data_IF_447980183547
#
_entry.id   IF_447980183547
#
_cell.length_a   1.000
_cell.length_b   1.000
_cell.length_c   1.000
_cell.angle_alpha   90.00
_cell.angle_beta   90.00
_cell.angle_gamma   90.00
#
_symmetry.space_group_name_H-M   'P 1'
#
loop_
_entity.id
_entity.type
_entity.pdbx_description
1 polymer ?
#
# COMPACT_ATOMS: atom_id res chain seq x y z
N UNK A 1 -31.01 31.86 -33.78
CA UNK A 1 -31.25 30.39 -33.58
C UNK A 1 -29.98 30.00 -33.33
N UNK A 2 -28.77 30.37 -34.14
CA UNK A 2 -27.45 29.59 -33.60
C UNK A 2 -26.69 29.97 -32.77
N UNK A 3 -26.80 30.83 -32.15
CA UNK A 3 -26.11 31.43 -30.62
C UNK A 3 -26.44 31.16 -29.68
N UNK A 4 -28.39 30.60 -29.38
CA UNK A 4 -28.84 29.60 -28.51
C UNK A 4 -28.12 28.44 -28.66
N UNK A 5 -27.93 27.30 -29.63
CA UNK A 5 -27.30 26.16 -30.06
C UNK A 5 -25.79 26.35 -29.54
N UNK A 6 -25.20 27.03 -29.42
CA UNK A 6 -23.67 27.36 -29.04
C UNK A 6 -23.98 27.64 -27.99
N UNK A 7 -24.50 28.59 -27.34
CA UNK A 7 -25.11 28.44 -26.00
C UNK A 7 -25.36 26.83 -24.91
N UNK A 8 -26.05 26.28 -25.46
CA UNK A 8 -26.47 25.16 -25.19
C UNK A 8 -24.74 24.20 -25.04
N UNK A 9 -24.26 24.00 -26.11
CA UNK A 9 -23.15 23.61 -26.36
C UNK A 9 -22.22 24.12 -25.28
N UNK A 10 -21.75 25.29 -25.08
CA UNK A 10 -20.79 25.46 -23.72
C UNK A 10 -21.11 25.24 -23.01
N UNK A 11 -22.50 25.24 -22.51
CA UNK A 11 -23.26 24.34 -21.02
C UNK A 11 -22.83 23.08 -20.51
N UNK A 12 -23.39 22.44 -21.91
CA UNK A 12 -22.77 20.75 -21.98
C UNK A 12 -21.33 20.49 -21.73
N UNK A 13 -20.49 21.57 -22.25
CA UNK A 13 -18.90 21.35 -21.88
C UNK A 13 -18.29 21.81 -20.46
N UNK A 14 -19.19 22.85 -19.72
CA UNK A 14 -19.25 23.21 -18.64
C UNK A 14 -18.96 21.61 -17.46
N UNK A 15 -20.26 20.91 -17.80
CA UNK A 15 -20.89 19.84 -17.22
C UNK A 15 -20.11 18.40 -17.34
N UNK A 16 -18.97 18.39 -18.72
CA UNK A 16 -17.75 17.43 -19.05
C UNK A 16 -16.73 17.41 -17.92
N UNK A 17 -16.61 18.20 -16.76
CA UNK A 17 -15.27 18.30 -16.27
C UNK A 17 -15.74 17.50 -15.10
N UNK A 18 -15.83 16.14 -14.65
CA UNK A 18 -15.97 15.37 -13.90
C UNK A 18 -14.34 15.14 -13.05
N UNK A 19 -14.36 15.24 -11.59
CA UNK A 19 -13.13 14.94 -10.90
C UNK A 19 -13.06 12.96 -10.55
N UNK A 20 -12.67 12.57 -11.63
CA UNK A 20 -12.68 11.47 -10.86
C UNK A 20 -11.83 10.62 -9.74
N UNK A 21 -12.28 10.35 -8.91
CA UNK A 21 -11.16 10.38 -7.65
C UNK A 21 -11.07 8.06 -7.41
N UNK A 22 -9.75 8.34 -7.77
CA UNK A 22 -9.49 6.44 -7.43
C UNK A 22 -9.77 6.55 -5.70
N UNK A 23 -10.80 5.10 -5.56
CA UNK A 23 -10.72 4.62 -4.64
C UNK A 23 -9.67 3.97 -3.87
N UNK A 24 -9.37 4.34 -2.49
CA UNK A 24 -8.21 3.58 -1.35
C UNK A 24 -8.39 2.08 -2.15
N UNK A 25 -7.26 1.50 -2.65
CA UNK A 25 -6.62 0.03 -2.29
C UNK A 25 -6.58 -0.98 -0.99
N UNK A 26 -7.99 -1.81 -0.97
CA UNK A 26 -7.78 -2.67 0.23
C UNK A 26 -6.89 -4.29 0.18
N UNK A 27 -6.71 -4.75 0.61
CA UNK A 27 -5.92 -5.88 1.18
C UNK A 27 -6.55 -6.37 2.24
N UNK A 28 -6.73 -7.28 2.41
CA UNK A 28 -6.79 -8.67 3.83
C UNK A 28 -5.72 -9.22 3.73
N UNK A 29 -5.00 -9.89 5.26
CA UNK A 29 -4.09 -10.23 5.14
C UNK A 29 -4.51 -11.58 5.35
N UNK A 30 -3.41 -12.74 5.41
CA UNK A 30 -3.83 -14.08 5.61
C UNK A 30 -2.66 -13.96 6.93
N UNK A 31 -1.77 -14.05 6.60
CA UNK A 31 -0.92 -14.43 8.17
C UNK A 31 0.30 -13.61 7.94
N UNK A 32 0.95 -12.94 9.36
CA UNK A 32 2.02 -12.77 9.64
C UNK A 32 3.10 -13.62 10.18
N UNK A 33 4.46 -12.45 9.65
CA UNK A 33 5.76 -13.40 9.78
C UNK A 33 6.50 -11.51 10.30
N UNK A 34 7.61 -11.98 11.03
CA UNK A 34 8.59 -11.07 11.72
C UNK A 34 10.14 -11.25 11.54
N UNK A 35 11.42 -10.76 12.06
CA UNK A 35 12.51 -10.81 12.00
C UNK A 35 13.16 -9.42 12.63
N UNK A 36 13.95 -9.57 13.69
CA UNK A 36 14.29 -8.57 14.54
C UNK A 36 16.02 -8.66 14.15
N UNK A 37 17.08 -7.55 14.63
CA UNK A 37 18.30 -7.79 14.91
C UNK A 37 18.62 -8.55 15.81
N UNK A 38 19.64 -8.74 15.71
CA UNK A 38 20.19 -9.56 17.29
C UNK A 38 21.19 -8.17 17.53
N UNK A 39 22.17 -8.59 18.16
CA UNK A 39 23.23 -7.28 19.59
C UNK A 39 23.83 -7.09 18.91
N UNK A 40 24.35 -7.60 17.85
CA UNK A 40 25.27 -7.44 17.08
C UNK A 40 24.86 -6.41 15.47
N UNK A 41 23.88 -6.51 15.61
CA UNK A 41 22.86 -5.97 14.04
C UNK A 41 22.51 -7.32 13.25
N UNK A 42 22.73 -8.57 13.37
CA UNK A 42 22.78 -9.36 11.66
C UNK A 42 21.06 -9.31 11.95
N UNK A 43 20.62 -9.88 11.19
CA UNK A 43 19.41 -10.00 10.98
C UNK A 43 18.82 -11.56 11.72
N UNK A 44 17.85 -11.92 12.45
CA UNK A 44 17.44 -13.83 12.67
C UNK A 44 16.83 -14.08 11.72
N UNK A 45 16.22 -15.30 11.69
CA UNK A 45 15.69 -15.98 10.78
C UNK A 45 14.23 -15.21 11.45
N UNK A 46 13.49 -15.53 10.02
CA UNK A 46 11.99 -15.25 10.14
C UNK A 46 11.14 -15.90 11.33
N UNK A 47 10.68 -15.31 12.05
CA UNK A 47 9.16 -16.31 12.93
C UNK A 47 8.66 -17.16 12.40
N UNK A 48 8.11 -18.24 12.62
CA UNK A 48 6.85 -18.90 11.62
C UNK A 48 5.90 -18.27 11.46
N UNK A 49 5.15 -18.74 10.48
CA UNK A 49 4.00 -17.36 10.46
C UNK A 49 2.82 -17.60 10.98
N UNK A 50 2.16 -16.50 11.58
CA UNK A 50 0.88 -16.85 12.36
C UNK A 50 -0.50 -15.86 11.59
N UNK A 51 -1.58 -16.82 11.92
CA UNK A 51 -2.54 -15.91 11.19
C UNK A 51 -2.97 -14.78 11.54
N UNK A 52 -3.47 -13.66 10.74
CA UNK A 52 -3.67 -12.69 10.81
C UNK A 52 -4.96 -12.04 9.47
N UNK A 53 -5.58 -11.89 10.66
CA UNK A 53 -6.63 -11.64 9.68
C UNK A 53 -7.78 -9.81 9.78
N UNK A 54 -6.31 -8.81 9.66
CA UNK A 54 -6.98 -7.45 9.40
C UNK A 54 -6.56 -6.76 8.01
N UNK A 55 -7.40 -5.72 7.68
CA UNK A 55 -7.40 -5.02 6.76
C UNK A 55 -6.45 -4.10 7.05
N UNK A 56 -5.94 -4.16 5.70
CA UNK A 56 -4.94 -2.94 5.10
C UNK A 56 -5.40 -2.12 3.77
N UNK A 57 -5.30 -0.67 4.18
CA UNK A 57 -5.51 0.30 2.88
C UNK A 57 -4.45 0.83 2.58
N UNK A 58 -4.21 1.24 1.14
CA UNK A 58 -3.69 1.91 1.05
C UNK A 58 -4.66 3.50 0.37
N UNK A 59 -4.46 5.16 0.65
CA UNK A 59 -5.24 5.70 0.42
C UNK A 59 -4.04 6.20 -0.10
N UNK A 60 -3.68 6.52 -1.55
CA UNK A 60 -2.87 7.80 -2.09
C UNK A 60 -3.37 8.67 -2.03
N UNK A 61 -4.56 9.24 -2.28
CA UNK A 61 -4.83 11.02 -1.68
C UNK A 61 -4.74 11.00 -0.65
N UNK A 62 -4.39 10.50 0.33
CA UNK A 62 -4.17 10.88 1.72
C UNK A 62 -2.34 10.74 2.19
N UNK A 63 -1.76 10.08 1.25
CA UNK A 63 -0.57 9.99 1.61
C UNK A 63 -0.34 8.88 2.55
N UNK A 64 -1.30 7.33 3.06
CA UNK A 64 -1.68 7.05 3.84
C UNK A 64 -1.87 5.27 3.74
N UNK A 65 -1.20 4.83 4.42
CA UNK A 65 -1.45 3.27 4.33
C UNK A 65 -1.74 3.26 6.23
N UNK A 66 -2.71 1.77 6.28
CA UNK A 66 -2.98 1.70 7.22
C UNK A 66 -3.66 0.35 7.57
N UNK A 67 -3.21 -0.28 8.85
CA UNK A 67 -3.31 -1.75 9.14
C UNK A 67 -4.27 -1.45 10.37
N UNK A 68 -5.12 -2.46 10.25
CA UNK A 68 -6.53 -2.34 11.31
C UNK A 68 -6.46 -3.21 11.96
N UNK A 69 -5.21 -3.73 12.95
CA UNK A 69 -4.88 -4.56 13.55
C UNK A 69 -6.02 -4.26 15.01
N UNK A 70 -5.88 -4.94 15.86
CA UNK A 70 -5.97 -4.50 17.72
C UNK A 70 -5.43 -3.13 17.59
N UNK A 71 -4.58 -2.45 17.95
CA UNK A 71 -4.43 -1.40 17.70
C UNK A 71 -4.05 -0.77 16.09
N UNK A 72 -4.63 0.10 15.60
CA UNK A 72 -4.63 1.00 14.57
C UNK A 72 -3.18 1.15 14.01
N UNK A 73 -2.24 0.77 13.30
CA UNK A 73 -0.78 1.04 12.83
C UNK A 73 -1.28 2.13 11.62
N UNK A 74 -0.91 3.37 11.39
CA UNK A 74 -0.70 4.46 10.27
C UNK A 74 0.75 4.99 10.28
N UNK A 75 0.76 4.73 8.83
CA UNK A 75 1.83 5.50 8.14
C UNK A 75 1.45 6.32 6.77
N UNK A 76 2.16 7.33 7.55
CA UNK A 76 2.10 8.29 6.08
C UNK A 76 3.27 8.41 5.27
N UNK A 77 3.02 7.95 4.40
CA UNK A 77 3.70 8.85 3.39
C UNK A 77 4.10 9.08 2.75
N UNK A 78 5.65 9.35 2.88
CA UNK A 78 6.77 10.75 2.28
C UNK A 78 7.18 10.63 1.37
N UNK A 79 7.49 9.46 0.59
CA UNK A 79 7.58 9.25 -0.83
C UNK A 79 7.36 8.19 -1.45
N UNK A 80 6.86 8.18 -2.57
CA UNK A 80 7.07 7.33 -3.65
C UNK A 80 8.17 6.80 -4.34
N UNK A 81 8.69 5.50 -4.50
CA UNK A 81 9.67 4.97 -4.86
C UNK A 81 9.17 4.59 -6.32
N UNK A 82 10.39 4.18 -7.05
CA UNK A 82 10.54 3.49 -8.36
C UNK A 82 9.84 2.06 -8.23
N UNK A 83 8.44 2.02 -9.57
CA UNK A 83 8.07 0.55 -9.24
C UNK A 83 9.09 -0.18 -10.42
N UNK A 84 9.09 -1.33 -9.57
CA UNK A 84 9.87 -2.45 -10.36
C UNK A 84 8.90 -3.23 -10.91
N UNK A 85 8.84 -3.41 -12.15
CA UNK A 85 7.82 -4.16 -12.88
C UNK A 85 8.29 -5.38 -13.74
N UNK A 86 8.66 -6.81 -13.63
CA UNK A 86 9.05 -7.55 -14.85
C UNK A 86 8.07 -8.54 -14.19
N UNK A 87 8.62 -9.76 -15.81
CA UNK A 87 7.80 -11.22 -15.31
C UNK A 87 8.21 -11.93 -14.12
N UNK A 88 8.41 -11.94 -13.32
CA UNK A 88 9.26 -12.23 -12.21
C UNK A 88 8.30 -11.97 -11.12
N UNK A 89 8.25 -10.43 -10.43
CA UNK A 89 7.89 -10.08 -9.62
C UNK A 89 7.33 -8.42 -10.08
N UNK A 90 6.68 -7.83 -8.92
CA UNK A 90 5.85 -6.46 -8.92
C UNK A 90 5.77 -6.12 -7.73
N UNK A 91 7.02 -4.74 -7.71
CA UNK A 91 7.44 -4.24 -6.21
C UNK A 91 7.24 -2.73 -6.57
N UNK A 92 6.15 -2.43 -5.26
CA UNK A 92 5.96 -0.90 -5.15
C UNK A 92 6.45 -0.40 -3.85
N UNK A 93 7.59 0.38 -3.98
CA UNK A 93 7.78 0.86 -2.50
C UNK A 93 7.54 1.95 -2.30
N UNK A 94 7.50 2.33 -0.98
CA UNK A 94 7.06 3.22 0.01
C UNK A 94 8.13 3.69 0.99
N UNK A 95 8.25 5.25 1.22
CA UNK A 95 8.67 5.41 2.20
C UNK A 95 7.75 6.43 3.35
N UNK A 96 7.99 5.47 4.52
CA UNK A 96 6.58 6.25 5.24
C UNK A 96 7.66 6.34 6.78
N UNK A 97 6.52 7.33 7.57
CA UNK A 97 6.75 7.40 8.83
C UNK A 97 5.56 7.29 9.84
N UNK A 98 5.69 6.49 10.55
CA UNK A 98 4.68 6.10 11.83
C UNK A 98 3.74 6.41 12.46
N UNK A 99 2.87 6.23 13.66
CA UNK A 99 2.17 7.18 13.92
C UNK A 99 2.91 7.81 15.44
N UNK A 100 4.03 7.08 15.67
CA UNK A 100 5.34 7.42 16.47
C UNK A 100 6.40 8.19 16.07
N UNK A 101 6.69 8.58 15.16
CA UNK A 101 7.53 9.63 14.32
C UNK A 101 8.47 8.59 13.68
N UNK A 102 8.65 7.59 14.08
CA UNK A 102 9.56 6.32 13.24
C UNK A 102 9.41 5.77 11.62
N UNK A 103 11.02 6.56 11.38
CA UNK A 103 10.91 6.06 9.81
C UNK A 103 10.90 4.42 9.50
N UNK A 104 9.94 3.95 7.89
CA UNK A 104 10.02 3.14 8.11
C UNK A 104 9.61 2.57 6.30
N UNK A 105 10.39 1.70 5.69
CA UNK A 105 10.06 1.29 3.94
C UNK A 105 8.93 0.54 4.31
N UNK A 106 7.85 0.73 3.40
CA UNK A 106 6.88 -0.16 3.34
C UNK A 106 6.78 -0.84 1.62
N UNK A 107 7.11 -1.94 1.56
CA UNK A 107 6.72 -2.79 0.20
C UNK A 107 5.79 -3.44 -0.21
N UNK A 108 4.63 -3.51 -1.06
CA UNK A 108 4.11 -4.42 -1.34
C UNK A 108 4.80 -4.94 -2.80
N UNK A 109 4.73 -6.17 -2.09
CA UNK A 109 5.52 -7.32 -3.28
C UNK A 109 4.15 -8.37 -4.06
N UNK A 110 4.36 -8.52 -5.05
CA UNK A 110 3.36 -9.44 -6.10
C UNK A 110 4.19 -10.36 -6.85
N UNK A 111 4.34 -12.19 -6.25
CA UNK A 111 5.60 -12.39 -6.81
C UNK A 111 4.13 -13.49 -8.01
N UNK A 112 4.61 -13.02 -9.76
CA UNK A 112 4.10 -13.36 -10.37
C UNK A 112 3.96 -14.96 -10.46
N UNK A 113 5.43 -15.51 -10.89
CA UNK A 113 5.46 -16.49 -10.93
C UNK A 113 5.29 -17.95 -9.64
N UNK A 114 4.63 -17.05 -8.44
CA UNK A 114 4.10 -17.49 -7.08
C UNK A 114 2.54 -18.13 -6.93
N UNK A 115 2.10 -17.79 -8.34
CA UNK A 115 0.17 -17.49 -8.41
C UNK A 115 0.11 -16.38 -8.20
N UNK A 116 0.48 -15.35 -8.71
CA UNK A 116 0.18 -13.79 -7.80
C UNK A 116 0.27 -13.76 -6.53
N UNK A 117 1.20 -14.21 -5.56
CA UNK A 117 1.18 -14.16 -4.29
C UNK A 117 1.69 -12.84 -4.11
N UNK A 118 0.73 -12.30 -3.07
CA UNK A 118 1.05 -11.00 -2.96
C UNK A 118 1.20 -10.85 -1.03
N UNK A 119 2.38 -9.79 -1.03
CA UNK A 119 2.91 -9.79 0.09
C UNK A 119 3.08 -8.07 0.47
N UNK A 120 3.11 -7.76 1.82
CA UNK A 120 3.58 -6.47 1.96
C UNK A 120 4.26 -6.45 3.47
N UNK A 121 5.26 -6.07 2.87
CA UNK A 121 7.15 -5.76 4.10
C UNK A 121 6.54 -4.72 4.68
N UNK A 122 6.97 -4.31 6.23
CA UNK A 122 6.92 -3.39 6.91
C UNK A 122 8.78 -3.25 7.45
N UNK A 123 9.47 -2.41 7.30
CA UNK A 123 10.69 -2.53 7.36
C UNK A 123 11.28 -1.34 7.97
N UNK A 124 11.23 -1.50 9.23
CA UNK A 124 12.36 -0.93 10.34
C UNK A 124 13.71 -1.14 10.25
N UNK A 125 14.45 -0.21 10.95
CA UNK A 125 16.30 -0.32 11.47
C UNK A 125 16.59 -1.56 12.54
N UNK A 126 15.61 -1.98 13.06
CA UNK A 126 15.88 -3.23 13.88
C UNK A 126 14.62 -4.02 13.76
N UNK A 127 13.72 -4.05 13.02
CA UNK A 127 12.80 -4.61 13.03
C UNK A 127 11.94 -4.95 11.69
N UNK A 128 11.22 -6.18 10.93
CA UNK A 128 11.10 -6.14 9.54
C UNK A 128 9.61 -7.22 10.31
N UNK A 129 8.25 -6.67 9.31
CA UNK A 129 7.14 -7.51 9.07
C UNK A 129 6.94 -7.79 7.72
N UNK A 130 6.22 -9.36 7.46
CA UNK A 130 5.74 -9.62 6.47
C UNK A 130 4.39 -9.98 6.58
N UNK A 131 3.48 -8.92 6.00
CA UNK A 131 1.80 -10.26 5.68
C UNK A 131 1.97 -10.45 4.05
N UNK A 132 1.19 -11.92 4.58
CA UNK A 132 0.41 -12.60 3.30
C UNK A 132 -0.99 -11.80 2.93
N UNK A 133 -0.82 -11.17 1.63
CA UNK A 133 -2.09 -10.78 1.68
C UNK A 133 -2.77 -11.05 0.28
N UNK A 134 -4.00 -10.52 0.37
CA UNK A 134 -4.94 -10.98 -0.67
C UNK A 134 -5.91 -9.86 -1.22
N UNK A 135 -6.05 -9.61 -2.56
CA UNK A 135 -7.24 -8.71 -2.34
C UNK A 135 -8.53 -8.55 -1.98
N UNK A 136 -9.05 -7.61 -0.98
CA UNK A 136 -10.16 -7.70 -0.50
C UNK A 136 -11.00 -7.13 -1.57
N UNK A 137 -12.16 -8.55 -2.13
CA UNK A 137 -12.81 -7.80 -3.57
C UNK A 137 -13.99 -6.63 -2.90
#
# INVERSE_FOLDING_TARGET
MKHIKILFLFLTFCFAVQNSYAQPIRFKTSSVSFTEKDTKGNWNEWSEFVDANVLVTLDAKKDLITINSSEVQSFKIKAYGEIEDNDEVNIVPFECMDNKFSKCNIVIITKKKENNRMQIYINYNEVKFVYNIYNDN
#
